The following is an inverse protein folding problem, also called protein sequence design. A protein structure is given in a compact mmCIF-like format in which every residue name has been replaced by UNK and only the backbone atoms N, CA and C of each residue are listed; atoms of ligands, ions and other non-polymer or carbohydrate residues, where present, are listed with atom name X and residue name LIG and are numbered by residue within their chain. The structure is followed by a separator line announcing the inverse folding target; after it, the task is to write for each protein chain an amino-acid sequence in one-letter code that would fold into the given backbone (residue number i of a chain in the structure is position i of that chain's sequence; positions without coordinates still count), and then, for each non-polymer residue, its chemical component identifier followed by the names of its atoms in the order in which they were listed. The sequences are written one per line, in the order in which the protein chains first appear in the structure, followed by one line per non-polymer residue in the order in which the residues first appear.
data_IF_571843522273
#
_entry.id   IF_571843522273
#
_cell.length_a   1.000
_cell.length_b   1.000
_cell.length_c   1.000
_cell.angle_alpha   90.00
_cell.angle_beta   90.00
_cell.angle_gamma   90.00
#
_symmetry.space_group_name_H-M   'P 1'
#
loop_
_entity.id
_entity.type
_entity.pdbx_description
1 polymer ?
#
# COMPACT_ATOMS: atom_id res chain seq x y z
N UNK A 1 0.53 35.98 -32.63
CA UNK A 1 1.85 36.28 -31.33
C UNK A 1 0.96 35.57 -29.84
N UNK A 2 1.09 34.02 -30.18
CA UNK A 2 0.88 33.62 -28.88
C UNK A 2 1.69 33.90 -27.41
N UNK A 3 0.99 34.80 -26.80
CA UNK A 3 1.69 34.98 -25.24
C UNK A 3 1.50 33.86 -24.66
N UNK A 4 2.39 33.32 -24.92
CA UNK A 4 2.99 32.08 -23.68
C UNK A 4 2.86 32.83 -22.00
N UNK A 5 2.22 33.10 -21.75
CA UNK A 5 2.28 33.90 -20.24
C UNK A 5 3.20 32.85 -19.74
N UNK A 6 4.43 33.52 -19.21
CA UNK A 6 5.14 32.44 -18.16
C UNK A 6 4.29 32.57 -17.23
N UNK A 7 4.22 30.95 -17.24
CA UNK A 7 3.77 30.73 -15.88
C UNK A 7 4.80 30.86 -14.64
N UNK A 8 4.25 32.07 -13.88
CA UNK A 8 5.30 33.09 -13.34
C UNK A 8 5.73 31.77 -11.76
N UNK A 9 6.58 31.07 -11.88
CA UNK A 9 7.24 30.12 -10.64
C UNK A 9 7.67 31.43 -9.71
N UNK A 10 7.17 31.07 -8.49
CA UNK A 10 8.12 31.30 -7.64
C UNK A 10 8.43 30.63 -6.55
N UNK A 11 9.97 30.77 -5.63
CA UNK A 11 10.35 29.42 -5.33
C UNK A 11 11.19 30.50 -4.60
N UNK A 12 11.96 28.81 -3.44
CA UNK A 12 13.00 28.63 -2.50
C UNK A 12 13.84 27.64 -3.03
N UNK A 13 15.02 28.28 -3.40
CA UNK A 13 15.92 26.85 -3.54
C UNK A 13 16.94 27.00 -2.77
N UNK A 14 17.36 25.42 -2.35
CA UNK A 14 18.49 25.27 -1.28
C UNK A 14 19.33 24.51 -1.77
N UNK A 15 20.73 25.21 -1.93
CA UNK A 15 21.67 24.89 -3.14
C UNK A 15 22.69 23.99 -2.25
N UNK A 16 22.78 22.55 -2.62
CA UNK A 16 23.46 22.03 -1.59
C UNK A 16 25.26 22.17 -2.06
N UNK A 17 26.07 22.47 -1.11
CA UNK A 17 27.63 22.66 -1.03
C UNK A 17 27.77 21.11 -1.16
N UNK A 18 27.66 20.53 -2.11
CA UNK A 18 28.59 19.04 -1.97
C UNK A 18 28.34 18.67 -3.77
N UNK A 19 28.50 17.64 -4.38
CA UNK A 19 29.09 16.77 -5.18
C UNK A 19 27.77 16.31 -6.26
N UNK A 20 26.67 16.59 -5.13
CA UNK A 20 25.25 16.46 -6.00
C UNK A 20 25.06 17.32 -7.17
N UNK A 21 24.82 17.21 -8.11
CA UNK A 21 24.27 18.21 -8.98
C UNK A 21 22.59 18.34 -8.72
N UNK A 22 21.79 18.42 -7.73
CA UNK A 22 20.46 18.06 -7.20
C UNK A 22 20.25 19.20 -6.34
N UNK A 23 19.96 19.99 -6.30
CA UNK A 23 18.94 20.67 -5.57
C UNK A 23 17.62 20.89 -4.62
N UNK A 24 17.34 20.98 -3.81
CA UNK A 24 16.14 20.76 -3.01
C UNK A 24 14.81 22.48 -3.29
N UNK A 25 14.23 22.31 -3.63
CA UNK A 25 13.26 22.98 -3.99
C UNK A 25 11.82 23.36 -3.56
N UNK A 26 11.25 24.36 -2.79
CA UNK A 26 9.65 24.37 -2.63
C UNK A 26 9.44 25.44 -3.32
N UNK A 27 8.56 25.23 -4.10
CA UNK A 27 7.75 26.16 -5.41
C UNK A 27 6.40 26.06 -5.46
N UNK A 28 5.93 27.37 -5.91
CA UNK A 28 4.42 27.63 -6.27
C UNK A 28 4.28 27.22 -7.81
N UNK A 29 3.77 26.79 -7.89
CA UNK A 29 3.50 27.17 -9.37
C UNK A 29 2.24 27.00 -9.82
N UNK A 30 1.05 27.45 -10.81
CA UNK A 30 0.13 27.99 -10.65
C UNK A 30 -1.11 27.78 -9.71
N UNK A 31 -0.72 27.67 -8.60
CA UNK A 31 -1.70 27.93 -7.29
C UNK A 31 -1.40 26.44 -6.96
N UNK A 32 -0.55 25.73 -7.26
CA UNK A 32 0.00 23.98 -6.56
C UNK A 32 1.49 24.16 -5.82
N UNK A 33 1.32 23.88 -4.22
CA UNK A 33 2.60 24.12 -3.34
C UNK A 33 3.38 22.38 -3.82
N UNK A 34 4.63 23.01 -4.50
CA UNK A 34 5.17 21.82 -4.88
C UNK A 34 6.75 21.36 -4.17
N UNK A 35 7.03 20.20 -3.60
CA UNK A 35 8.52 19.92 -3.03
C UNK A 35 9.25 18.82 -3.89
N UNK A 36 10.61 19.26 -4.38
CA UNK A 36 11.04 18.55 -5.21
C UNK A 36 12.39 18.73 -5.14
N UNK A 37 13.12 18.35 -6.37
CA UNK A 37 14.38 18.66 -6.59
C UNK A 37 14.91 19.11 -8.19
N UNK A 38 16.00 20.34 -8.24
CA UNK A 38 16.31 21.01 -9.25
C UNK A 38 17.80 20.54 -9.55
N UNK A 39 18.30 20.52 -11.08
CA UNK A 39 19.40 19.81 -11.71
C UNK A 39 20.10 21.04 -11.62
N UNK A 40 19.29 22.51 -11.84
CA UNK A 40 19.89 23.87 -12.20
C UNK A 40 19.15 24.60 -12.37
N UNK A 41 19.15 25.48 -11.04
CA UNK A 41 18.31 26.81 -10.72
C UNK A 41 16.91 26.95 -10.64
N UNK A 42 16.37 25.64 -10.23
CA UNK A 42 14.73 26.04 -10.60
C UNK A 42 14.10 25.62 -12.15
N UNK A 43 14.90 25.38 -13.11
CA UNK A 43 14.80 25.26 -14.32
C UNK A 43 14.87 23.83 -15.34
N UNK A 44 15.61 23.27 -14.32
CA UNK A 44 15.21 21.33 -14.16
C UNK A 44 15.03 20.88 -13.12
N UNK A 45 13.29 20.82 -13.58
CA UNK A 45 12.50 20.15 -12.23
C UNK A 45 11.97 19.00 -12.26
N UNK A 46 12.21 17.98 -10.82
CA UNK A 46 11.61 16.97 -10.45
C UNK A 46 10.78 17.01 -9.56
N UNK A 47 9.66 17.18 -9.70
CA UNK A 47 8.53 17.38 -8.44
C UNK A 47 8.22 15.93 -7.71
N UNK A 48 8.31 15.98 -6.56
CA UNK A 48 7.67 14.83 -6.17
C UNK A 48 6.20 14.72 -5.37
N UNK A 49 6.15 16.30 -4.63
CA UNK A 49 5.10 15.79 -3.53
C UNK A 49 4.07 17.64 -4.21
N UNK A 50 3.05 17.18 -4.54
CA UNK A 50 1.57 18.52 -4.99
C UNK A 50 0.66 18.32 -3.41
N UNK A 51 0.74 19.61 -3.00
CA UNK A 51 -0.16 20.34 -2.28
C UNK A 51 -1.25 21.25 -3.19
N UNK A 52 -2.39 21.58 -2.90
CA UNK A 52 -3.12 21.80 -3.25
C UNK A 52 -4.44 22.73 -2.09
N UNK A 53 -5.26 23.08 -2.57
CA UNK A 53 -6.33 23.51 -1.48
C UNK A 53 -7.19 22.35 -1.62
N UNK A 54 -7.37 21.61 -2.57
CA UNK A 54 -8.50 20.17 -2.59
C UNK A 54 -7.87 18.56 -2.50
N UNK A 55 -6.45 18.53 -2.05
CA UNK A 55 -5.71 17.26 -2.31
C UNK A 55 -4.00 17.81 -1.83
N UNK A 56 -3.76 16.37 -1.57
CA UNK A 56 -2.03 15.88 -0.96
C UNK A 56 -1.42 15.06 -2.10
N UNK A 57 -0.89 14.98 -3.19
CA UNK A 57 -0.71 13.81 -4.04
C UNK A 57 0.62 13.87 -4.12
N UNK A 58 1.46 12.73 -4.47
CA UNK A 58 2.58 12.71 -5.08
C UNK A 58 3.00 13.58 -7.07
N UNK A 59 3.32 13.78 -6.94
CA UNK A 59 3.92 14.36 -8.50
C UNK A 59 3.77 13.50 -9.72
N UNK A 60 4.33 12.41 -9.44
CA UNK A 60 4.49 11.39 -10.31
C UNK A 60 3.69 10.14 -10.02
N UNK A 61 2.95 9.54 -10.80
CA UNK A 61 1.84 8.57 -10.55
C UNK A 61 3.16 7.48 -10.62
N UNK A 62 2.45 6.62 -9.25
CA UNK A 62 3.06 5.34 -8.74
C UNK A 62 4.73 5.88 -8.50
N UNK A 63 5.01 6.58 -8.13
CA UNK A 63 6.38 7.29 -7.75
C UNK A 63 7.03 7.14 -5.82
N UNK A 64 5.68 7.65 -5.15
CA UNK A 64 6.14 7.55 -3.80
C UNK A 64 5.14 6.80 -2.72
N UNK A 65 5.81 6.48 -2.29
CA UNK A 65 5.07 5.79 -1.05
C UNK A 65 4.68 6.48 0.29
N UNK A 66 3.75 6.34 0.97
CA UNK A 66 3.46 7.21 1.95
C UNK A 66 3.53 6.52 3.15
N UNK A 67 5.16 6.40 4.20
CA UNK A 67 5.52 5.83 5.00
C UNK A 67 6.38 5.41 4.44
N UNK A 68 7.36 4.33 5.52
CA UNK A 68 8.23 3.39 5.75
C UNK A 68 7.86 2.56 6.86
N UNK A 69 8.88 1.04 6.28
CA UNK A 69 8.27 0.13 7.74
C UNK A 69 9.36 0.76 9.00
N UNK A 70 10.25 1.67 9.02
CA UNK A 70 10.68 2.42 9.95
C UNK A 70 9.91 3.65 10.41
N UNK A 71 9.77 4.40 9.67
CA UNK A 71 8.74 5.51 9.79
C UNK A 71 7.16 5.50 9.29
N UNK A 72 6.40 4.82 10.21
CA UNK A 72 4.94 4.00 9.77
C UNK A 72 4.01 5.81 10.75
N UNK A 73 2.82 6.05 9.99
CA UNK A 73 2.04 6.61 10.43
C UNK A 73 1.34 6.37 11.70
N UNK A 74 0.46 6.88 12.69
CA UNK A 74 0.39 6.03 14.03
C UNK A 74 -1.08 5.92 13.48
N UNK A 75 -2.07 6.86 12.67
CA UNK A 75 -3.50 6.62 12.51
C UNK A 75 -3.78 7.37 11.17
N UNK A 76 -4.86 7.02 10.45
CA UNK A 76 -5.29 8.05 9.27
C UNK A 76 -6.73 8.13 9.65
N UNK A 77 -6.95 9.40 9.64
CA UNK A 77 -8.15 9.79 9.89
C UNK A 77 -8.97 10.02 8.33
N UNK A 78 -9.73 9.35 7.82
CA UNK A 78 -10.68 9.70 5.75
C UNK A 78 -12.01 8.72 6.70
N UNK A 79 -12.91 9.64 5.62
CA UNK A 79 -14.43 9.90 5.52
C UNK A 79 -14.73 8.65 4.88
N UNK A 80 -13.84 8.38 3.83
CA UNK A 80 -13.91 6.70 3.03
C UNK A 80 -12.68 5.55 3.15
N UNK A 81 -12.81 4.47 3.11
CA UNK A 81 -11.39 4.16 3.02
C UNK A 81 -10.18 4.11 1.44
N UNK A 82 -9.47 3.56 1.49
CA UNK A 82 -8.37 3.80 0.49
C UNK A 82 -8.70 3.04 -0.56
N UNK A 83 -8.94 3.51 -1.68
CA UNK A 83 -9.29 2.91 -2.93
C UNK A 83 -7.54 2.69 -3.94
N UNK A 84 -7.99 1.16 -3.54
CA UNK A 84 -6.74 0.22 -4.16
C UNK A 84 -6.89 0.10 -5.88
N UNK A 85 -6.10 0.51 -6.81
CA UNK A 85 -6.48 0.36 -8.13
C UNK A 85 -6.80 -1.09 -8.37
N UNK A 86 -7.31 -1.50 -9.43
CA UNK A 86 -7.74 -3.13 -9.74
C UNK A 86 -8.20 -3.02 -10.84
N UNK A 87 -8.13 -2.58 -11.80
CA UNK A 87 -8.59 -2.36 -13.10
C UNK A 87 -8.15 -3.84 -14.18
N UNK A 88 -8.93 -4.74 -14.88
CA UNK A 88 -8.22 -5.64 -15.56
C UNK A 88 -7.56 -5.46 -16.56
N UNK A 89 -7.13 -4.27 -17.17
CA UNK A 89 -6.41 -3.37 -18.09
C UNK A 89 -4.84 -3.72 -17.32
N UNK A 90 -4.62 -3.20 -16.06
CA UNK A 90 -3.07 -3.31 -15.17
C UNK A 90 -3.15 -4.73 -14.73
N UNK A 91 -4.09 -6.01 -15.22
CA UNK A 91 -3.75 -7.11 -14.93
C UNK A 91 -2.92 -8.33 -15.99
N UNK A 92 -2.12 -8.73 -15.52
CA UNK A 92 -2.21 -10.04 -16.29
C UNK A 92 -2.42 -11.11 -15.92
N UNK A 93 -2.07 -12.41 -16.68
CA UNK A 93 -2.47 -14.31 -15.89
C UNK A 93 -3.37 -13.94 -14.84
N UNK A 94 -4.34 -13.90 -15.23
CA UNK A 94 -5.45 -13.77 -13.96
C UNK A 94 -6.05 -14.88 -14.47
N UNK A 95 -6.23 -16.41 -12.84
CA UNK A 95 -6.43 -17.41 -13.05
C UNK A 95 -7.81 -16.64 -11.39
N UNK A 96 -8.22 -18.38 -11.01
CA UNK A 96 -9.15 -18.26 -10.60
C UNK A 96 -8.35 -18.27 -8.95
N UNK A 97 -8.83 -18.09 -7.67
CA UNK A 97 -8.16 -17.84 -6.90
C UNK A 97 -8.36 -19.63 -6.16
N UNK A 98 -7.04 -20.42 -5.83
CA UNK A 98 -6.85 -21.55 -5.33
C UNK A 98 -7.09 -21.75 -3.94
N UNK A 99 -6.82 -20.28 -3.47
CA UNK A 99 -7.18 -20.46 -1.72
C UNK A 99 -8.25 -19.76 -1.10
N UNK A 100 -8.79 -20.09 -0.70
CA UNK A 100 -10.53 -20.39 0.20
C UNK A 100 -10.59 -20.48 1.62
N UNK A 101 -11.66 -21.88 1.87
CA UNK A 101 -11.86 -22.13 3.16
C UNK A 101 -10.60 -22.75 3.57
N UNK A 102 -9.99 -23.65 3.27
CA UNK A 102 -9.33 -24.40 3.40
C UNK A 102 -7.97 -23.45 4.53
N UNK A 103 -7.36 -22.65 3.98
CA UNK A 103 -6.43 -21.38 4.03
C UNK A 103 -7.36 -21.00 5.22
N UNK A 104 -8.45 -20.12 5.21
CA UNK A 104 -9.10 -19.74 6.51
C UNK A 104 -9.75 -20.00 7.61
N UNK A 105 -9.85 -21.62 7.24
CA UNK A 105 -9.64 -22.64 8.50
C UNK A 105 -8.26 -22.76 9.27
N UNK A 106 -7.80 -22.72 8.80
CA UNK A 106 -5.99 -22.33 9.67
C UNK A 106 -5.58 -21.38 10.36
N UNK A 107 -6.27 -20.29 9.92
CA UNK A 107 -6.13 -19.19 10.23
C UNK A 107 -6.30 -18.68 11.80
N UNK A 108 -5.24 -18.59 12.87
CA UNK A 108 -5.82 -17.88 14.41
C UNK A 108 -5.88 -16.79 14.51
N UNK A 109 -7.47 -16.42 14.38
CA UNK A 109 -7.63 -14.77 15.16
C UNK A 109 -6.77 -14.94 16.66
N UNK A 110 -6.48 -13.38 16.91
CA UNK A 110 -5.65 -13.67 17.68
C UNK A 110 -6.46 -11.87 18.68
N UNK A 111 -6.71 -11.94 19.67
CA UNK A 111 -6.80 -10.48 20.40
C UNK A 111 -5.32 -10.20 21.17
N UNK A 112 -4.62 -9.16 20.87
CA UNK A 112 -3.54 -8.67 21.49
C UNK A 112 -3.25 -7.07 21.84
N UNK A 113 -2.12 -6.67 23.02
CA UNK A 113 -2.23 -4.81 23.18
C UNK A 113 -0.48 -5.24 22.77
N UNK A 114 -0.58 -4.06 22.47
CA UNK A 114 0.84 -3.47 22.05
C UNK A 114 2.28 -3.21 23.10
N UNK A 115 2.72 -4.07 23.22
CA UNK A 115 4.13 -3.86 24.03
C UNK A 115 4.87 -2.30 24.51
N UNK A 116 4.78 -1.79 23.46
CA UNK A 116 5.14 -0.56 23.71
C UNK A 116 3.95 1.09 23.68
N UNK A 117 3.07 0.29 23.51
CA UNK A 117 1.62 1.12 23.52
C UNK A 117 0.67 0.54 24.37
N UNK A 118 0.79 -0.18 25.56
CA UNK A 118 -0.55 -0.84 26.10
C UNK A 118 -1.59 0.05 26.56
N UNK A 119 -1.82 1.19 26.30
CA UNK A 119 -2.60 2.05 26.59
C UNK A 119 -3.71 2.07 25.60
N UNK A 120 -3.05 1.90 24.56
CA UNK A 120 -3.92 1.64 22.90
C UNK A 120 -5.51 0.66 23.02
N UNK A 121 -5.02 -0.28 24.29
CA UNK A 121 -6.03 -1.47 25.04
C UNK A 121 -5.80 -2.46 23.71
N UNK A 122 -6.99 -3.34 23.84
CA UNK A 122 -6.72 -4.59 23.01
C UNK A 122 -7.45 -4.43 21.93
N UNK A 123 -6.51 -4.85 20.77
CA UNK A 123 -6.73 -4.82 19.52
C UNK A 123 -7.11 -6.44 18.88
N UNK A 124 -7.70 -6.46 18.20
CA UNK A 124 -7.93 -7.93 17.50
C UNK A 124 -7.20 -7.73 15.74
N UNK A 125 -6.24 -9.10 15.50
CA UNK A 125 -5.82 -9.63 14.54
C UNK A 125 -5.31 -10.76 14.27
N UNK A 126 -4.11 -10.79 13.07
CA UNK A 126 -3.48 -12.27 13.02
C UNK A 126 -1.90 -11.59 13.52
N UNK A 127 -1.34 -13.03 13.61
CA UNK A 127 0.46 -13.19 13.65
C UNK A 127 0.71 -13.44 12.44
N UNK A 128 1.59 -12.26 11.79
CA UNK A 128 1.90 -12.19 10.62
C UNK A 128 2.89 -14.02 10.10
N UNK A 129 3.88 -14.26 11.46
CA UNK A 129 4.83 -15.03 11.07
C UNK A 129 3.89 -15.94 10.88
N UNK A 130 2.33 -16.48 11.68
CA UNK A 130 1.35 -17.58 11.16
C UNK A 130 0.90 -17.91 10.03
N UNK A 131 0.69 -16.59 9.57
CA UNK A 131 -0.28 -15.72 8.21
C UNK A 131 1.24 -16.39 7.43
N UNK A 132 2.07 -16.32 7.37
CA UNK A 132 3.25 -16.38 6.19
C UNK A 132 3.63 -18.00 6.09
N UNK A 133 3.23 -19.25 6.86
CA UNK A 133 3.12 -20.51 6.70
C UNK A 133 1.66 -21.00 5.97
N UNK A 134 0.83 -19.90 6.05
CA UNK A 134 -0.47 -20.50 5.44
C UNK A 134 -0.66 -19.55 3.99
N UNK A 135 -0.69 -17.88 4.00
CA UNK A 135 -0.52 -17.16 2.77
C UNK A 135 0.45 -16.17 2.81
N UNK A 136 1.75 -16.81 2.56
CA UNK A 136 2.69 -16.48 2.53
C UNK A 136 2.75 -14.72 1.38
N UNK A 137 1.33 -14.79 0.23
CA UNK A 137 1.11 -13.75 -0.58
C UNK A 137 1.02 -12.54 0.19
N UNK A 138 0.03 -12.36 1.55
CA UNK A 138 -0.80 -11.50 1.98
C UNK A 138 0.82 -11.01 3.18
N UNK A 139 1.96 -11.56 2.92
CA UNK A 139 2.51 -11.03 4.31
C UNK A 139 3.54 -9.80 3.67
N UNK A 140 3.75 -9.01 3.86
CA UNK A 140 5.03 -8.18 3.33
C UNK A 140 6.28 -8.47 4.34
N UNK A 141 7.22 -9.31 3.85
CA UNK A 141 8.45 -9.42 4.36
C UNK A 141 9.89 -8.59 3.86
N UNK A 142 9.84 -8.16 2.96
CA UNK A 142 11.14 -7.12 2.47
C UNK A 142 10.57 -5.94 2.37
N UNK A 143 11.35 -4.96 2.38
CA UNK A 143 12.03 -3.71 2.44
C UNK A 143 12.79 -3.07 1.20
N UNK A 144 12.63 -1.64 0.73
CA UNK A 144 13.13 -1.59 -0.21
C UNK A 144 14.41 -0.71 0.04
N UNK A 145 15.98 -2.01 0.57
CA UNK A 145 16.52 -1.85 0.27
C UNK A 145 17.70 -1.01 -0.74
N UNK A 146 19.15 -0.84 -0.82
CA UNK A 146 19.88 -0.13 -1.60
C UNK A 146 21.19 -1.16 -1.72
N UNK A 147 21.66 -2.29 -2.58
CA UNK A 147 22.60 -2.93 -2.89
C UNK A 147 23.87 -2.13 -2.37
N UNK A 148 24.96 -2.85 -2.30
CA UNK A 148 26.70 -2.00 -1.72
C UNK A 148 26.54 -1.51 -3.43
N UNK A 149 26.00 -2.05 -4.69
CA UNK A 149 26.57 -0.91 -5.77
C UNK A 149 25.98 -0.02 -6.23
N UNK A 150 24.86 0.98 -4.92
CA UNK A 150 23.58 2.07 -5.11
C UNK A 150 22.55 1.28 -5.70
N UNK A 151 22.49 0.23 -6.36
CA UNK A 151 21.31 0.16 -7.04
C UNK A 151 20.04 -0.27 -6.23
N UNK A 152 18.91 0.23 -6.56
CA UNK A 152 17.35 -0.20 -5.62
C UNK A 152 17.50 -2.21 -5.66
N UNK A 153 17.72 -2.81 -4.23
CA UNK A 153 17.22 -3.44 -3.77
C UNK A 153 16.59 -4.77 -2.82
N UNK A 154 16.19 -5.56 -2.88
CA UNK A 154 15.07 -5.71 -1.50
C UNK A 154 15.78 -6.64 -0.32
N UNK A 155 15.78 -6.01 0.78
CA UNK A 155 16.12 -6.61 2.15
C UNK A 155 15.27 -7.26 2.81
N UNK A 156 15.79 -8.17 3.48
CA UNK A 156 14.33 -8.52 4.93
C UNK A 156 13.59 -7.87 5.50
N UNK A 157 12.60 -7.89 5.70
CA UNK A 157 11.89 -6.50 6.60
C UNK A 157 12.50 -6.76 8.28
N UNK A 158 12.83 -6.04 8.98
CA UNK A 158 13.00 -6.17 10.53
C UNK A 158 11.78 -6.55 11.01
N UNK A 159 10.46 -5.86 10.09
CA UNK A 159 9.26 -6.07 11.35
C UNK A 159 8.25 -7.11 9.52
N UNK A 160 7.60 -7.88 9.87
CA UNK A 160 6.89 -8.42 8.85
C UNK A 160 5.10 -7.82 9.04
N UNK A 161 4.88 -7.48 7.84
CA UNK A 161 3.33 -6.40 7.42
C UNK A 161 2.43 -7.12 6.98
N UNK A 162 1.16 -7.18 6.99
CA UNK A 162 0.02 -8.02 6.79
C UNK A 162 -0.61 -6.96 5.95
N UNK A 163 -0.89 -7.16 4.47
CA UNK A 163 -1.82 -6.76 3.74
C UNK A 163 -3.46 -7.18 4.15
N UNK A 164 -4.15 -6.40 4.98
CA UNK A 164 -5.62 -7.25 6.01
C UNK A 164 -6.32 -6.84 4.50
N UNK A 165 -6.47 -6.36 3.63
CA UNK A 165 -7.50 -6.13 2.04
C UNK A 165 -7.17 -7.47 1.37
N UNK A 166 -6.09 -8.20 1.28
CA UNK A 166 -5.75 -8.86 0.71
C UNK A 166 -6.29 -10.01 0.85
N UNK A 167 -6.34 -10.56 2.60
CA UNK A 167 -7.58 -11.23 2.96
C UNK A 167 -8.83 -11.35 2.73
N UNK A 168 -9.59 -10.47 1.82
CA UNK A 168 -10.84 -10.42 1.63
C UNK A 168 -10.89 -11.55 0.10
N UNK A 169 -10.29 -11.44 -1.25
CA UNK A 169 -10.55 -12.22 -1.48
C UNK A 169 -10.87 -13.79 -1.34
N UNK A 170 -9.67 -14.41 -0.76
CA UNK A 170 -9.56 -15.24 0.30
C UNK A 170 -11.01 -15.69 1.17
N UNK A 171 -11.53 -14.85 1.97
CA UNK A 171 -13.10 -14.69 2.48
C UNK A 171 -13.78 -14.86 1.92
N UNK A 172 -13.92 -13.93 0.29
CA UNK A 172 -14.99 -14.14 -0.43
C UNK A 172 -15.17 -15.40 -0.81
N UNK A 173 -13.80 -16.00 -1.62
CA UNK A 173 -13.97 -17.82 -1.83
C UNK A 173 -14.19 -18.69 -1.11
N UNK A 174 -13.78 -18.55 0.14
CA UNK A 174 -14.31 -19.15 1.54
C UNK A 174 -15.71 -19.17 1.41
N UNK A 175 -15.99 -18.48 1.79
CA UNK A 175 -17.76 -17.94 1.76
C UNK A 175 -18.52 -19.00 0.68
N UNK A 176 -17.76 -18.63 -0.51
CA UNK A 176 -18.42 -19.33 -1.65
C UNK A 176 -18.06 -20.87 -1.68
N UNK A 177 -17.16 -21.13 -1.54
CA UNK A 177 -16.93 -22.88 -1.20
C UNK A 177 -17.63 -23.84 0.42
N UNK A 178 -17.71 -22.29 1.20
CA UNK A 178 -18.78 -22.83 2.44
C UNK A 178 -20.14 -23.04 1.77
N UNK A 179 -20.93 -21.67 1.15
CA UNK A 179 -22.37 -22.13 0.59
C UNK A 179 -22.78 -23.94 -0.51
N UNK A 180 -21.21 -23.91 -0.83
CA UNK A 180 -21.45 -24.90 -1.98
C UNK A 180 -21.75 -26.49 -1.15
N UNK A 181 -20.82 -26.49 -0.29
CA UNK A 181 -21.00 -27.35 0.78
C UNK A 181 -22.54 -27.75 1.54
N UNK A 182 -23.10 -26.36 1.79
CA UNK A 182 -24.59 -26.40 2.35
C UNK A 182 -25.53 -26.97 1.30
N UNK A 183 -25.43 -26.41 0.23
CA UNK A 183 -26.11 -27.06 -0.66
C UNK A 183 -26.15 -28.46 -0.92
N UNK A 184 -24.88 -29.05 -0.77
CA UNK A 184 -24.35 -30.43 -1.21
C UNK A 184 -24.86 -31.28 -0.18
N UNK A 185 -25.38 -30.77 1.24
CA UNK A 185 -25.42 -31.76 2.32
C UNK A 185 -26.75 -31.15 2.35
N UNK A 186 -27.71 -30.02 2.08
CA UNK A 186 -29.16 -30.08 1.69
C UNK A 186 -29.68 -31.33 0.48
N UNK A 187 -28.94 -31.49 -0.23
CA UNK A 187 -29.65 -32.16 -1.00
C UNK A 187 -29.61 -33.45 -0.72
N UNK A 188 -28.40 -33.87 -0.08
CA UNK A 188 -28.03 -35.21 0.40
C UNK A 188 -29.12 -35.73 1.33
N UNK A 189 -29.61 -34.56 2.23
CA UNK A 189 -30.68 -34.57 3.39
C UNK A 189 -31.72 -34.93 3.00
N UNK A 190 -32.31 -34.48 1.70
CA UNK A 190 -33.54 -34.54 1.33
C UNK A 190 -33.44 -36.09 0.49
N UNK A 191 -32.38 -36.90 -0.42
CA UNK A 191 -32.31 -37.81 -0.64
C UNK A 191 -32.40 -38.86 0.22
N UNK A 192 -32.23 -38.53 1.20
CA UNK A 192 -32.15 -39.47 2.60
C UNK A 192 -33.98 -39.79 3.13
N UNK A 193 -34.34 -38.17 2.98
CA UNK A 193 -35.99 -38.55 3.53
C UNK A 193 -36.64 -38.82 2.57
N UNK A 194 -36.40 -39.04 1.47
CA UNK A 194 -37.42 -39.31 0.54
C UNK A 194 -37.40 -40.62 0.45
N UNK A 195 -36.18 -41.91 1.25
CA UNK A 195 -36.15 -43.10 1.43
C UNK A 195 -36.97 -43.87 2.25
#
# INVERSE_FOLDING_TARGET
VTTNTPTSVAGIEFKRLGSSSLDWQIRNESGVLRFGVSANDLLTVSDELALTGTYLAPAVDNGLSCGLSILRFTEVFATSGVVNTSDARDKTDIQDLDRGLREVLRLRPVSFTWKDRPEEGTKLGLIAQELQQVLPEVVRDRDRGTAPDGTRSHVEAERLGVYYSDLIPVLVKAIQEQEARIDALQAELEAMRRR
#
